data_IF_974158323328
#
_entry.id   IF_974158323328
#
_cell.length_a   1.000
_cell.length_b   1.000
_cell.length_c   1.000
_cell.angle_alpha   90.00
_cell.angle_beta   90.00
_cell.angle_gamma   90.00
#
_symmetry.space_group_name_H-M   'P 1'
#
loop_
_entity.id
_entity.type
_entity.pdbx_description
1 polymer ?
#
# COMPACT_ATOMS: atom_id res chain seq x y z
N UNK A 1 5.47 12.91 26.15
CA UNK A 1 6.45 11.97 25.50
C UNK A 1 6.50 10.90 24.76
N UNK A 2 7.18 10.60 23.73
CA UNK A 2 7.10 9.34 22.89
C UNK A 2 6.77 8.47 24.02
N UNK A 3 5.60 7.07 23.67
CA UNK A 3 5.13 5.97 24.24
C UNK A 3 6.38 5.23 24.61
N UNK A 4 6.87 5.19 23.50
CA UNK A 4 8.64 3.69 23.39
C UNK A 4 9.40 4.73 24.93
N UNK A 5 9.24 6.23 25.04
CA UNK A 5 10.59 6.70 25.45
C UNK A 5 9.60 6.88 27.03
N UNK A 6 8.03 6.72 27.23
CA UNK A 6 7.36 6.43 28.61
C UNK A 6 7.66 5.41 29.59
N UNK A 7 7.39 4.15 28.30
CA UNK A 7 7.68 2.94 28.71
C UNK A 7 9.15 2.31 29.18
N UNK A 8 9.93 2.88 28.01
CA UNK A 8 11.32 2.85 28.99
C UNK A 8 11.96 3.63 30.12
N UNK A 9 11.06 4.71 30.97
CA UNK A 9 11.18 5.90 32.08
C UNK A 9 10.51 4.97 33.07
N UNK A 10 9.03 4.00 32.81
CA UNK A 10 8.96 2.96 33.75
C UNK A 10 9.36 2.06 34.29
N UNK A 11 9.93 1.39 32.92
CA UNK A 11 10.52 0.08 33.15
C UNK A 11 12.20 0.33 34.25
N UNK A 12 12.51 1.50 33.93
CA UNK A 12 13.94 1.97 34.61
C UNK A 12 12.95 2.51 36.16
N UNK A 13 12.33 2.70 36.55
CA UNK A 13 11.31 3.17 37.90
C UNK A 13 11.08 2.12 38.63
N UNK A 14 10.63 0.78 38.00
CA UNK A 14 10.15 -0.35 38.12
C UNK A 14 11.86 -1.03 38.54
N UNK A 15 12.91 -1.30 37.89
CA UNK A 15 13.72 -1.60 37.97
C UNK A 15 14.58 -1.16 39.86
N UNK A 16 14.72 0.42 39.58
CA UNK A 16 14.47 1.11 40.64
C UNK A 16 14.22 0.42 42.07
N UNK A 17 12.45 0.34 41.99
CA UNK A 17 12.15 0.16 42.75
C UNK A 17 11.81 -1.06 43.30
N UNK A 18 12.23 -2.33 42.69
CA UNK A 18 12.38 -3.72 42.75
C UNK A 18 13.83 -4.13 43.66
N UNK A 19 14.99 -3.14 43.45
CA UNK A 19 15.93 -3.33 44.39
C UNK A 19 15.72 -2.31 45.70
N UNK A 20 14.88 -3.29 46.49
CA UNK A 20 14.76 -3.15 48.33
C UNK A 20 15.88 -3.93 48.75
N UNK A 21 17.12 -2.97 48.51
CA UNK A 21 18.35 -3.07 49.57
C UNK A 21 18.80 -1.79 50.11
N UNK A 22 18.99 -1.30 50.84
CA UNK A 22 19.53 0.21 51.56
C UNK A 22 20.24 0.24 50.52
N UNK A 23 20.66 0.24 49.69
CA UNK A 23 22.31 1.10 48.37
C UNK A 23 21.60 2.54 48.14
N UNK A 24 22.84 3.28 48.54
CA UNK A 24 22.50 5.11 48.41
C UNK A 24 22.80 4.84 46.86
N UNK A 25 22.22 5.92 46.47
CA UNK A 25 22.06 6.34 44.97
C UNK A 25 23.42 6.48 44.30
N UNK A 26 24.27 5.84 44.68
CA UNK A 26 25.88 5.38 43.82
C UNK A 26 25.52 4.01 42.87
N UNK A 27 24.71 3.23 43.53
CA UNK A 27 24.91 1.70 43.38
C UNK A 27 23.72 1.91 42.23
N UNK A 28 22.69 2.90 42.40
CA UNK A 28 21.64 2.98 41.24
C UNK A 28 22.38 3.63 39.72
N UNK A 29 22.98 3.98 40.24
CA UNK A 29 23.80 4.81 38.61
C UNK A 29 24.79 3.60 37.60
N UNK A 30 25.60 2.88 39.07
CA UNK A 30 25.71 1.66 38.30
C UNK A 30 25.11 0.29 37.79
N UNK A 31 23.80 0.42 38.23
CA UNK A 31 23.28 -0.71 37.52
C UNK A 31 22.44 -0.14 36.23
N UNK A 32 22.33 1.16 36.45
CA UNK A 32 21.28 2.14 35.46
C UNK A 32 22.17 2.17 34.22
N UNK A 33 23.33 2.74 34.49
CA UNK A 33 24.41 3.69 33.62
C UNK A 33 24.22 4.89 34.15
N UNK A 34 23.01 5.57 34.31
CA UNK A 34 22.65 7.08 33.97
C UNK A 34 22.98 7.95 35.32
N UNK A 35 22.91 8.78 34.93
CA UNK A 35 23.68 10.10 35.87
C UNK A 35 22.75 10.14 36.84
N UNK A 36 23.25 10.49 38.48
CA UNK A 36 22.44 11.06 39.43
C UNK A 36 21.27 11.78 39.54
N UNK A 37 21.56 12.98 38.54
CA UNK A 37 20.17 13.69 38.26
C UNK A 37 19.21 13.25 37.43
N UNK A 38 19.72 12.41 36.85
CA UNK A 38 18.53 11.80 35.72
C UNK A 38 17.61 11.02 36.53
N UNK A 39 18.42 9.78 37.72
CA UNK A 39 17.60 9.23 38.37
C UNK A 39 17.09 10.11 39.51
N UNK A 40 17.63 11.00 40.28
CA UNK A 40 16.84 11.81 41.03
C UNK A 40 15.18 12.73 40.08
N UNK A 41 15.79 13.08 38.68
CA UNK A 41 14.73 13.40 38.31
C UNK A 41 13.35 12.41 37.96
N UNK A 42 13.77 11.35 37.63
CA UNK A 42 12.73 10.47 37.11
C UNK A 42 12.15 10.22 38.54
N UNK A 43 12.88 9.62 39.32
CA UNK A 43 11.96 9.42 40.89
C UNK A 43 10.84 10.79 41.37
N UNK A 44 11.24 12.02 40.82
CA UNK A 44 10.33 12.99 41.30
C UNK A 44 9.26 13.21 40.50
N UNK A 45 9.38 12.69 39.04
CA UNK A 45 8.63 12.51 37.80
C UNK A 45 7.85 11.22 37.82
N UNK A 46 7.88 10.60 39.03
CA UNK A 46 7.39 9.24 38.81
C UNK A 46 5.48 8.96 38.62
N UNK A 47 4.78 10.25 39.24
CA UNK A 47 3.56 10.25 39.78
C UNK A 47 3.28 10.44 38.23
N UNK A 48 3.56 11.57 37.57
CA UNK A 48 3.59 12.46 36.08
C UNK A 48 3.57 11.17 35.30
N UNK A 49 4.56 10.30 35.10
CA UNK A 49 4.70 9.31 34.44
C UNK A 49 4.14 8.44 34.11
N UNK A 50 3.20 8.02 35.47
CA UNK A 50 2.47 7.07 35.77
C UNK A 50 0.79 7.38 35.20
N UNK A 51 0.39 8.65 35.12
CA UNK A 51 -0.55 9.29 35.12
C UNK A 51 -0.73 9.56 33.40
N UNK A 52 0.59 9.80 32.60
CA UNK A 52 0.58 10.05 31.70
C UNK A 52 0.65 8.87 30.65
N UNK A 53 0.68 7.45 31.38
CA UNK A 53 0.78 6.57 30.84
C UNK A 53 -0.46 5.57 31.24
N UNK A 54 -1.16 5.55 32.15
CA UNK A 54 -2.44 5.44 32.13
C UNK A 54 -3.76 6.09 31.40
N UNK A 55 -3.18 7.25 31.29
CA UNK A 55 -3.92 8.53 30.29
C UNK A 55 -3.68 7.90 28.92
N UNK A 56 -2.64 6.92 28.31
CA UNK A 56 -2.69 6.10 26.78
C UNK A 56 -2.96 4.70 26.39
N UNK A 57 -3.17 4.12 27.52
CA UNK A 57 -4.25 2.96 27.33
C UNK A 57 -5.15 3.01 26.66
N UNK A 58 -5.13 2.42 25.16
CA UNK A 58 -6.66 2.89 24.63
C UNK A 58 -5.93 3.38 23.01
N UNK A 59 -5.02 4.52 23.08
CA UNK A 59 -4.63 4.99 22.04
C UNK A 59 -3.44 4.47 21.17
N UNK A 60 -3.04 3.96 20.60
CA UNK A 60 -2.33 3.79 19.12
C UNK A 60 -1.90 4.81 18.64
N UNK A 61 -1.66 6.27 19.24
CA UNK A 61 -0.96 7.60 18.61
C UNK A 61 0.65 7.49 18.75
N UNK A 62 1.19 7.97 17.76
CA UNK A 62 2.29 8.09 17.51
C UNK A 62 3.54 9.10 18.62
N UNK A 63 4.62 8.42 19.15
CA UNK A 63 5.75 9.37 19.49
C UNK A 63 5.47 10.82 19.48
N UNK A 64 4.90 11.42 20.50
CA UNK A 64 5.23 12.84 20.82
C UNK A 64 6.70 13.31 21.63
N UNK A 65 7.06 13.87 20.05
CA UNK A 65 8.70 14.59 19.90
C UNK A 65 7.86 15.98 20.46
N UNK A 66 8.55 16.50 21.51
CA UNK A 66 8.42 18.16 22.13
C UNK A 66 7.16 18.93 21.06
N UNK A 67 5.95 19.02 21.15
CA UNK A 67 5.13 20.24 19.95
C UNK A 67 6.14 21.03 19.83
N UNK A 68 7.18 21.41 19.21
CA UNK A 68 7.86 22.94 18.60
C UNK A 68 6.30 23.36 18.02
N UNK A 69 5.80 24.28 18.62
CA UNK A 69 4.41 25.33 18.41
C UNK A 69 5.97 26.42 17.13
N UNK A 70 4.82 26.10 16.20
CA UNK A 70 5.58 27.01 14.68
C UNK A 70 5.49 28.33 14.75
N UNK A 71 6.32 28.74 14.16
CA UNK A 71 7.12 30.34 13.33
C UNK A 71 5.03 30.36 13.15
N UNK A 72 4.69 31.37 13.51
CA UNK A 72 3.07 31.74 13.01
C UNK A 72 1.88 30.90 14.04
N UNK A 73 1.60 30.51 15.02
CA UNK A 73 0.55 29.41 15.52
C UNK A 73 -1.04 30.10 14.90
N UNK A 74 -0.89 31.50 14.79
CA UNK A 74 -2.34 31.68 14.01
C UNK A 74 -2.67 31.07 12.83
N UNK A 75 -1.59 31.37 11.57
CA UNK A 75 -1.38 30.99 10.27
C UNK A 75 -1.58 29.51 10.16
N UNK A 76 -0.89 28.64 11.27
CA UNK A 76 -0.96 27.35 11.07
C UNK A 76 -2.37 26.64 11.55
N UNK A 77 -3.18 27.11 11.91
CA UNK A 77 -4.58 26.46 12.99
C UNK A 77 -5.75 26.85 11.72
N UNK A 78 -5.43 28.08 11.41
CA UNK A 78 -6.28 28.91 10.44
C UNK A 78 -6.08 27.87 8.69
N UNK A 79 -4.78 27.74 8.75
CA UNK A 79 -4.50 26.64 7.05
C UNK A 79 -5.17 25.10 7.77
N UNK A 80 -5.19 24.50 9.05
CA UNK A 80 -5.59 23.74 8.82
C UNK A 80 -7.31 23.30 8.95
N UNK A 81 -7.65 24.24 9.52
CA UNK A 81 -9.02 24.77 9.64
C UNK A 81 -9.75 24.78 8.46
N UNK A 82 -9.39 25.18 7.32
CA UNK A 82 -9.39 25.98 5.66
C UNK A 82 -9.01 24.06 4.89
N UNK A 83 -8.20 23.52 5.38
CA UNK A 83 -7.72 22.27 5.03
C UNK A 83 -9.28 20.59 5.27
N UNK A 84 -9.37 21.36 6.61
CA UNK A 84 -10.74 20.35 7.02
C UNK A 84 -12.03 20.67 6.01
N UNK A 85 -12.46 22.09 5.85
CA UNK A 85 -13.28 22.27 4.94
C UNK A 85 -13.38 21.32 3.49
N UNK A 86 -11.97 21.83 2.94
CA UNK A 86 -11.66 21.96 1.16
C UNK A 86 -11.94 20.03 1.88
N UNK A 87 -11.15 19.62 2.36
CA UNK A 87 -11.37 17.70 2.21
C UNK A 87 -12.93 16.81 2.91
N UNK A 88 -13.63 17.98 3.33
CA UNK A 88 -15.02 17.54 3.29
C UNK A 88 -15.88 17.76 2.06
N UNK A 89 -15.11 18.66 1.17
CA UNK A 89 -16.08 18.65 0.02
C UNK A 89 -14.98 17.89 -1.37
N UNK A 90 -14.20 16.83 -0.56
CA UNK A 90 -13.65 15.85 -1.82
C UNK A 90 -12.51 16.58 -2.92
N UNK A 91 -12.02 17.78 -2.41
CA UNK A 91 -11.25 18.63 -3.52
C UNK A 91 -9.90 18.11 -3.19
N UNK A 92 -9.03 17.67 -3.95
CA UNK A 92 -7.38 17.83 -4.05
C UNK A 92 -6.92 19.32 -4.00
N UNK A 93 -6.18 18.75 -3.02
CA UNK A 93 -5.26 20.35 -3.13
C UNK A 93 -3.24 20.01 -2.64
N UNK A 94 -3.03 20.73 -3.70
CA UNK A 94 -1.56 20.63 -3.87
C UNK A 94 -0.97 21.39 -2.67
N UNK A 95 0.65 20.29 -2.74
CA UNK A 95 1.74 21.71 -1.51
C UNK A 95 1.67 23.38 -2.12
N UNK A 96 1.83 23.10 -3.37
CA UNK A 96 1.54 24.98 -3.61
C UNK A 96 0.37 25.98 -3.33
N UNK A 97 -0.53 24.71 -3.52
CA UNK A 97 -1.88 25.49 -3.60
C UNK A 97 -1.93 25.60 -1.84
N UNK A 98 -1.37 25.02 -1.18
CA UNK A 98 -1.45 25.12 0.44
C UNK A 98 -0.42 26.50 1.18
N UNK A 99 0.42 26.59 0.03
CA UNK A 99 1.49 27.44 0.35
C UNK A 99 1.14 28.95 -0.10
N UNK A 100 -0.22 28.40 -1.00
CA UNK A 100 -0.53 30.20 -1.41
C UNK A 100 -1.46 30.11 -0.68
N UNK A 101 -2.12 29.58 0.39
CA UNK A 101 -3.23 29.57 0.79
C UNK A 101 -2.81 29.84 2.41
N UNK A 102 -1.95 29.50 2.59
CA UNK A 102 -1.00 30.13 3.91
C UNK A 102 -0.18 31.19 3.67
N UNK A 103 -0.08 31.97 2.85
CA UNK A 103 0.86 33.44 2.65
C UNK A 103 -0.69 33.99 2.32
N UNK A 104 -1.96 33.90 2.25
CA UNK A 104 -3.22 34.51 2.24
C UNK A 104 -3.49 34.88 3.81
N UNK A 105 -3.67 33.80 3.95
CA UNK A 105 -4.07 34.01 5.41
C UNK A 105 -2.86 34.45 6.36
N UNK A 106 -1.86 34.88 6.00
CA UNK A 106 -1.16 35.18 7.21
C UNK A 106 -1.50 36.48 6.92
N UNK A 107 -1.52 37.44 5.95
CA UNK A 107 -1.23 39.04 5.36
C UNK A 107 -2.84 39.16 5.93
N UNK A 108 -3.90 37.95 6.16
CA UNK A 108 -5.09 38.19 6.85
C UNK A 108 -5.11 38.46 8.40
N UNK A 109 -4.27 37.82 8.99
CA UNK A 109 -3.62 38.29 10.11
C UNK A 109 -2.44 38.94 10.16
N UNK A 110 -2.05 39.99 9.71
CA UNK A 110 -0.88 40.98 9.89
C UNK A 110 0.21 40.15 9.94
N UNK A 111 0.29 38.97 9.27
CA UNK A 111 1.66 38.49 9.81
C UNK A 111 2.45 38.66 8.49
N UNK A 112 2.82 39.78 7.91
CA UNK A 112 3.54 40.03 6.76
C UNK A 112 4.66 39.54 5.99
N UNK A 113 5.85 39.33 7.63
CA UNK A 113 6.92 38.89 7.54
C UNK A 113 6.86 36.93 7.07
N UNK A 114 6.15 36.84 7.04
CA UNK A 114 5.27 35.11 7.15
C UNK A 114 5.76 34.81 5.56
N UNK A 115 6.79 33.53 5.77
CA UNK A 115 7.53 32.82 4.34
C UNK A 115 6.85 31.48 4.30
N UNK A 116 6.37 31.29 3.46
CA UNK A 116 5.45 29.72 3.41
C UNK A 116 6.58 28.66 2.57
N UNK A 117 7.73 28.67 3.39
CA UNK A 117 8.88 27.60 2.77
C UNK A 117 8.70 26.30 2.31
N UNK A 118 9.26 25.39 1.64
CA UNK A 118 9.23 23.58 1.75
C UNK A 118 9.35 23.43 3.31
N UNK A 119 10.41 23.75 3.63
CA UNK A 119 10.34 23.84 5.39
C UNK A 119 9.55 23.97 6.13
N UNK A 120 9.00 24.96 6.48
CA UNK A 120 7.71 25.02 6.95
C UNK A 120 6.17 24.69 6.92
N UNK A 121 5.79 24.40 5.67
CA UNK A 121 5.13 23.49 4.86
C UNK A 121 5.51 21.86 5.45
N UNK A 122 6.33 21.32 5.06
CA UNK A 122 6.93 19.89 6.15
C UNK A 122 6.52 19.57 7.17
N UNK A 123 6.70 20.57 8.19
CA UNK A 123 6.73 20.60 9.47
C UNK A 123 5.35 21.10 9.93
N UNK A 124 3.94 21.77 8.92
CA UNK A 124 3.29 21.96 9.45
C UNK A 124 1.85 20.70 9.02
N UNK A 125 2.80 19.69 7.86
CA UNK A 125 2.46 18.22 7.46
C UNK A 125 2.16 17.63 8.47
N UNK A 126 3.69 17.74 9.08
CA UNK A 126 4.12 16.64 10.07
C UNK A 126 3.32 17.19 11.56
N UNK A 127 3.29 17.86 11.63
CA UNK A 127 2.15 18.47 12.95
C UNK A 127 0.66 17.99 12.74
N UNK A 128 0.33 17.95 11.75
CA UNK A 128 -0.91 17.70 11.35
C UNK A 128 -1.58 16.61 10.91
N UNK A 129 -0.27 15.76 10.73
CA UNK A 129 -0.40 13.97 10.23
C UNK A 129 -0.87 14.08 8.85
N UNK A 130 -0.57 15.36 7.90
CA UNK A 130 -0.97 15.36 6.60
C UNK A 130 -0.22 14.39 5.63
N UNK A 131 -0.48 13.57 5.31
CA UNK A 131 0.13 12.95 3.69
C UNK A 131 -0.11 13.17 2.67
N UNK A 132 0.66 12.82 1.78
CA UNK A 132 0.02 12.94 0.41
C UNK A 132 -0.09 11.25 0.23
N UNK A 133 -1.34 11.27 -0.33
CA UNK A 133 -1.53 9.81 -0.62
C UNK A 133 -1.87 9.78 -2.21
N UNK A 134 -1.20 9.10 -2.97
CA UNK A 134 -1.11 9.30 -4.52
C UNK A 134 -2.75 8.35 -4.99
N UNK A 135 -3.95 8.82 -5.42
CA UNK A 135 -4.62 8.20 -5.84
C UNK A 135 -4.08 7.17 -6.38
N UNK A 136 -4.23 6.12 -6.68
CA UNK A 136 -4.19 4.70 -7.37
C UNK A 136 -5.89 4.11 -7.96
N UNK A 137 -6.05 4.22 -9.77
CA UNK A 137 -7.04 4.18 -10.15
C UNK A 137 -8.15 3.12 -9.50
N UNK A 138 -9.34 3.48 -10.23
CA UNK A 138 -10.60 2.84 -10.15
C UNK A 138 -10.72 2.49 -8.77
N UNK A 139 -10.26 2.57 -7.13
CA UNK A 139 -11.32 2.50 -6.46
C UNK A 139 -12.07 3.21 -5.96
N UNK A 140 -12.38 4.44 -6.66
CA UNK A 140 -13.24 5.60 -6.16
C UNK A 140 -14.81 4.58 -7.25
N UNK A 141 -14.58 4.05 -8.05
CA UNK A 141 -15.94 4.12 -9.33
C UNK A 141 -16.22 2.37 -8.25
N UNK A 142 -15.67 1.62 -7.77
CA UNK A 142 -15.77 0.42 -7.48
C UNK A 142 -16.84 0.60 -5.94
N UNK A 143 -18.13 -0.67 -6.42
CA UNK A 143 -18.95 0.23 -5.06
C UNK A 143 -18.98 -1.30 -4.30
N UNK A 144 -17.84 -0.98 -3.57
CA UNK A 144 -17.19 -1.81 -2.24
C UNK A 144 -18.25 -2.93 -1.23
N UNK A 145 -19.40 -1.73 -0.84
CA UNK A 145 -20.40 -2.84 -0.19
C UNK A 145 -21.42 -3.74 -1.42
N UNK A 146 -21.81 -3.17 -2.71
CA UNK A 146 -22.42 -4.27 -3.62
C UNK A 146 -21.51 -5.70 -3.70
N UNK A 147 -20.30 -5.09 -3.98
CA UNK A 147 -19.24 -6.21 -4.40
C UNK A 147 -19.15 -7.52 -2.92
N UNK A 148 -18.96 -6.82 -1.90
CA UNK A 148 -19.03 -7.49 -0.62
C UNK A 148 -19.71 -8.45 -0.38
N UNK A 149 -21.75 -8.13 -0.51
CA UNK A 149 -22.70 -8.44 -0.28
C UNK A 149 -22.58 -9.45 -1.78
N UNK A 150 -22.51 -9.40 -3.17
CA UNK A 150 -22.34 -10.13 -3.96
C UNK A 150 -21.23 -11.69 -3.20
N UNK A 151 -20.10 -11.40 -2.90
CA UNK A 151 -18.97 -12.17 -2.28
C UNK A 151 -19.66 -13.23 -1.48
N UNK A 152 -20.74 -12.82 -0.42
CA UNK A 152 -21.22 -13.06 0.92
C UNK A 152 -22.37 -14.06 0.62
N UNK A 153 -23.28 -13.43 -0.31
CA UNK A 153 -25.17 -13.89 -0.49
C UNK A 153 -24.73 -15.04 -1.38
N UNK A 154 -25.02 -13.97 -3.02
CA UNK A 154 -25.14 -14.15 -4.39
C UNK A 154 -24.28 -15.23 -5.15
N UNK A 155 -23.06 -14.88 -4.86
CA UNK A 155 -21.93 -15.53 -5.75
C UNK A 155 -22.08 -17.39 -4.89
N UNK A 156 -21.75 -17.55 -3.43
CA UNK A 156 -22.00 -19.03 -2.83
C UNK A 156 -23.57 -19.56 -3.26
N UNK A 157 -24.27 -19.13 -3.28
CA UNK A 157 -25.67 -19.63 -3.96
C UNK A 157 -25.91 -19.91 -4.82
N UNK A 158 -25.07 -19.23 -5.87
CA UNK A 158 -24.67 -19.49 -7.45
C UNK A 158 -23.96 -20.79 -7.55
N UNK A 159 -23.07 -20.92 -6.88
CA UNK A 159 -22.08 -22.26 -7.29
C UNK A 159 -22.53 -23.15 -6.74
N UNK A 160 -23.11 -23.30 -5.42
CA UNK A 160 -23.44 -24.16 -4.63
C UNK A 160 -24.34 -25.51 -5.59
N UNK A 161 -24.58 -25.18 -7.19
CA UNK A 161 -25.46 -26.39 -8.02
C UNK A 161 -23.90 -26.61 -8.73
N UNK A 162 -22.65 -26.11 -8.96
CA UNK A 162 -21.54 -26.95 -9.27
C UNK A 162 -20.88 -27.99 -8.40
N UNK A 163 -19.55 -28.61 -8.48
CA UNK A 163 -19.14 -29.44 -8.10
C UNK A 163 -17.57 -28.33 -7.97
N UNK A 164 -16.87 -28.38 -7.44
CA UNK A 164 -15.55 -27.39 -6.90
C UNK A 164 -14.78 -27.84 -8.47
N UNK A 165 -14.91 -28.78 -8.66
CA UNK A 165 -13.83 -29.30 -9.62
C UNK A 165 -14.36 -29.07 -11.07
N UNK A 166 -15.51 -28.52 -11.08
CA UNK A 166 -15.97 -27.79 -12.56
C UNK A 166 -16.22 -26.69 -11.83
N UNK A 167 -15.98 -25.58 -11.86
CA UNK A 167 -16.04 -23.94 -11.45
C UNK A 167 -14.31 -23.72 -11.79
N UNK A 168 -14.05 -23.12 -12.75
CA UNK A 168 -12.99 -22.73 -13.76
C UNK A 168 -12.92 -21.06 -13.14
N UNK A 169 -11.76 -20.42 -13.16
CA UNK A 169 -11.22 -19.10 -13.07
C UNK A 169 -10.25 -19.21 -14.34
N UNK A 170 -10.63 -17.91 -14.96
CA UNK A 170 -9.26 -17.77 -16.07
C UNK A 170 -9.03 -15.55 -15.78
N UNK A 171 -7.90 -15.87 -15.55
CA UNK A 171 -7.57 -14.52 -15.27
C UNK A 171 -5.88 -13.90 -15.68
N UNK A 172 -5.57 -12.84 -16.12
CA UNK A 172 -4.79 -12.08 -17.12
C UNK A 172 -3.83 -11.72 -16.12
N UNK A 173 -2.05 -11.97 -16.50
CA UNK A 173 -1.45 -11.31 -15.56
C UNK A 173 -0.26 -10.71 -16.69
N UNK A 174 0.02 -9.68 -16.37
CA UNK A 174 1.54 -9.11 -17.03
C UNK A 174 2.92 -9.39 -16.25
N UNK A 175 3.84 -9.87 -17.26
CA UNK A 175 5.00 -9.90 -16.76
C UNK A 175 6.04 -9.33 -17.32
N UNK A 176 6.70 -8.51 -16.38
CA UNK A 176 7.33 -7.35 -16.92
C UNK A 176 9.41 -7.82 -17.19
N UNK A 177 9.96 -7.95 -18.10
CA UNK A 177 10.93 -8.06 -17.77
C UNK A 177 12.02 -7.53 -19.12
N UNK A 178 13.62 -6.92 -18.77
CA UNK A 178 14.08 -7.01 -17.11
C UNK A 178 13.16 -5.67 -16.68
N UNK A 179 12.94 -5.93 -15.32
CA UNK A 179 12.31 -4.98 -14.50
C UNK A 179 13.65 -4.12 -13.89
N UNK A 180 13.93 -3.26 -14.69
CA UNK A 180 15.04 -2.56 -14.29
C UNK A 180 14.51 -1.32 -12.65
N UNK A 181 15.32 -0.85 -11.77
CA UNK A 181 14.80 0.03 -10.90
C UNK A 181 13.96 1.22 -11.81
N UNK A 182 13.48 2.13 -11.05
CA UNK A 182 12.77 3.17 -11.56
C UNK A 182 13.98 4.56 -11.79
N UNK A 183 14.45 4.17 -10.95
CA UNK A 183 15.79 5.15 -10.14
C UNK A 183 17.01 4.68 -9.80
N UNK A 184 18.21 5.71 -10.41
CA UNK A 184 19.38 4.86 -9.45
C UNK A 184 19.76 6.10 -8.17
N UNK A 185 20.48 5.72 -7.16
CA UNK A 185 20.93 6.49 -6.37
C UNK A 185 22.10 7.42 -7.35
N UNK A 186 21.82 8.84 -7.83
CA UNK A 186 23.13 9.75 -8.23
C UNK A 186 23.32 10.76 -7.45
N UNK A 187 24.90 11.52 -7.83
CA UNK A 187 25.09 12.81 -7.26
C UNK A 187 24.32 13.69 -7.75
N UNK A 188 24.48 14.90 -7.03
CA UNK A 188 23.46 15.77 -7.16
C UNK A 188 23.69 16.85 -8.58
N UNK A 189 25.30 16.45 -8.85
CA UNK A 189 25.59 17.46 -9.66
C UNK A 189 25.73 16.37 -11.18
N UNK A 190 25.54 15.52 -11.02
CA UNK A 190 25.43 14.66 -12.34
C UNK A 190 23.65 14.20 -12.87
N UNK A 191 23.95 14.95 -14.47
CA UNK A 191 22.49 14.77 -14.92
C UNK A 191 22.17 13.44 -15.15
N UNK A 192 21.18 12.70 -14.54
CA UNK A 192 20.52 11.54 -14.68
C UNK A 192 19.93 11.88 -15.90
N UNK A 193 20.47 11.24 -17.33
CA UNK A 193 20.37 11.29 -18.40
C UNK A 193 18.98 10.24 -18.44
N UNK A 194 17.32 10.67 -18.58
CA UNK A 194 16.51 9.10 -18.42
C UNK A 194 17.05 8.50 -19.54
N UNK A 195 17.58 7.16 -18.77
CA UNK A 195 17.10 5.63 -19.71
C UNK A 195 15.77 5.11 -20.30
N UNK A 196 15.28 5.21 -21.05
CA UNK A 196 13.73 4.43 -21.51
C UNK A 196 14.07 3.29 -21.05
N UNK A 197 13.19 2.92 -20.26
CA UNK A 197 13.30 1.39 -19.53
C UNK A 197 13.12 0.62 -20.54
N UNK A 198 14.11 -0.33 -21.04
CA UNK A 198 13.40 -1.56 -21.83
C UNK A 198 12.78 -2.57 -21.03
N UNK A 199 11.64 -2.08 -20.82
CA UNK A 199 10.55 -2.38 -20.37
C UNK A 199 9.96 -3.57 -21.46
N UNK A 200 10.15 -5.61 -21.32
CA UNK A 200 9.22 -5.94 -22.35
C UNK A 200 8.15 -6.60 -21.61
N UNK A 201 6.78 -6.46 -22.21
CA UNK A 201 5.88 -7.09 -21.51
C UNK A 201 5.36 -8.68 -22.02
N UNK A 202 4.92 -9.54 -21.14
CA UNK A 202 4.20 -10.65 -21.71
C UNK A 202 3.36 -10.65 -21.06
N UNK A 203 2.22 -11.48 -21.50
CA UNK A 203 0.72 -11.41 -21.32
C UNK A 203 0.57 -12.87 -21.13
N UNK A 204 0.16 -13.07 -19.56
CA UNK A 204 -0.15 -15.15 -19.41
C UNK A 204 -1.48 -14.58 -19.03
N UNK A 205 -2.32 -15.60 -19.46
CA UNK A 205 -4.06 -15.83 -19.32
C UNK A 205 -3.55 -17.21 -18.95
N UNK A 206 -3.64 -17.31 -16.82
CA UNK A 206 -3.97 -18.61 -16.37
C UNK A 206 -5.57 -18.90 -16.31
N UNK A 207 -5.55 -20.24 -16.77
CA UNK A 207 -7.14 -21.21 -16.28
C UNK A 207 -6.43 -22.15 -15.18
N UNK A 208 -7.73 -22.31 -14.25
CA UNK A 208 -7.58 -23.33 -12.90
C UNK A 208 -8.60 -23.61 -12.36
N UNK A 209 -9.26 -24.68 -11.93
CA UNK A 209 -10.23 -25.35 -11.24
C UNK A 209 -10.27 -24.73 -9.82
N UNK A 210 -11.61 -24.53 -9.42
CA UNK A 210 -11.44 -24.43 -7.56
C UNK A 210 -10.72 -25.00 -6.84
N UNK A 211 -10.44 -26.10 -6.97
CA UNK A 211 -9.79 -27.08 -6.28
C UNK A 211 -8.42 -26.85 -6.71
N UNK A 212 -7.93 -26.38 -7.97
CA UNK A 212 -6.65 -26.23 -8.35
C UNK A 212 -5.95 -27.42 -8.58
N UNK A 213 -6.94 -28.30 -9.23
CA UNK A 213 -6.36 -29.94 -9.30
C UNK A 213 -6.32 -30.18 -10.91
N UNK A 214 -6.82 -29.35 -11.77
CA UNK A 214 -6.87 -29.14 -13.31
C UNK A 214 -6.52 -27.67 -13.59
N UNK A 215 -5.56 -27.43 -14.05
CA UNK A 215 -5.05 -26.44 -14.62
C UNK A 215 -4.85 -26.58 -16.30
N UNK A 216 -5.60 -25.97 -16.49
CA UNK A 216 -5.36 -25.25 -18.63
C UNK A 216 -4.18 -24.95 -18.66
N UNK A 217 -4.03 -25.66 -20.28
CA UNK A 217 -2.83 -24.92 -21.28
C UNK A 217 -2.64 -23.20 -20.76
N UNK A 218 -1.72 -22.68 -20.40
CA UNK A 218 -1.19 -21.18 -20.24
C UNK A 218 -1.17 -20.59 -21.95
N UNK A 219 -1.52 -19.49 -21.95
CA UNK A 219 -1.97 -18.95 -23.35
C UNK A 219 -0.90 -17.36 -22.72
N UNK A 220 0.56 -17.83 -23.41
CA UNK A 220 1.52 -16.52 -23.60
C UNK A 220 1.43 -15.73 -24.73
N UNK A 221 1.34 -14.89 -24.38
CA UNK A 221 0.91 -13.45 -25.31
C UNK A 221 2.38 -12.55 -25.57
N UNK A 222 3.42 -12.38 -26.32
CA UNK A 222 4.50 -11.47 -26.59
C UNK A 222 3.90 -10.52 -27.65
N UNK A 223 5.06 -9.96 -27.78
CA UNK A 223 5.02 -8.87 -29.30
C UNK A 223 5.27 -9.39 -30.64
N UNK A 224 6.36 -10.46 -30.50
CA UNK A 224 6.68 -10.89 -31.31
C UNK A 224 5.99 -12.70 -32.31
N UNK A 225 6.20 -12.90 -33.40
CA UNK A 225 5.26 -14.10 -33.15
C UNK A 225 6.90 -15.04 -33.44
N UNK A 226 8.07 -15.05 -33.42
CA UNK A 226 9.18 -15.70 -33.23
C UNK A 226 9.93 -14.85 -32.38
N UNK A 227 9.98 -14.62 -31.31
CA UNK A 227 10.83 -14.11 -29.81
C UNK A 227 12.51 -14.23 -30.39
N UNK A 228 13.10 -13.25 -30.16
CA UNK A 228 14.62 -13.49 -30.32
C UNK A 228 15.14 -14.79 -29.70
N UNK A 229 14.61 -14.60 -27.71
CA UNK A 229 15.02 -15.32 -26.61
C UNK A 229 14.17 -16.74 -27.26
N UNK A 230 13.75 -17.02 -28.18
CA UNK A 230 13.48 -18.42 -28.46
C UNK A 230 13.78 -18.83 -29.82
N UNK A 231 14.84 -18.66 -30.45
CA UNK A 231 15.57 -18.99 -31.35
C UNK A 231 16.22 -20.00 -31.31
N UNK A 232 15.71 -21.30 -32.13
CA UNK A 232 16.48 -22.51 -32.10
C UNK A 232 15.20 -23.14 -31.36
N UNK A 233 14.26 -22.27 -31.00
CA UNK A 233 13.13 -23.47 -30.07
C UNK A 233 11.72 -23.81 -30.82
N UNK A 234 11.47 -25.12 -31.22
CA UNK A 234 10.00 -25.44 -31.52
C UNK A 234 9.24 -24.68 -30.63
N UNK A 235 7.95 -24.19 -30.94
CA UNK A 235 7.32 -23.49 -30.04
C UNK A 235 6.27 -24.59 -29.77
N UNK A 236 5.78 -25.27 -31.02
CA UNK A 236 5.21 -26.56 -30.35
C UNK A 236 5.11 -27.28 -29.64
N UNK A 237 6.53 -27.66 -28.97
CA UNK A 237 7.15 -28.13 -28.26
C UNK A 237 6.98 -27.92 -26.53
N UNK A 238 6.67 -26.68 -26.85
CA UNK A 238 6.73 -26.03 -25.24
C UNK A 238 5.33 -26.03 -24.80
N UNK A 239 5.23 -26.50 -23.50
CA UNK A 239 3.62 -26.63 -22.62
C UNK A 239 2.91 -25.49 -22.52
N UNK A 240 3.12 -24.23 -23.66
CA UNK A 240 2.02 -23.38 -23.52
C UNK A 240 1.74 -22.74 -24.73
N UNK A 241 0.83 -22.56 -25.10
CA UNK A 241 0.29 -21.78 -26.21
C UNK A 241 0.76 -20.13 -26.25
N UNK A 242 1.34 -20.13 -27.34
CA UNK A 242 1.96 -18.60 -27.35
C UNK A 242 1.07 -18.14 -28.80
N UNK A 243 0.94 -16.81 -28.61
CA UNK A 243 0.59 -15.64 -29.24
C UNK A 243 1.55 -14.45 -29.60
N UNK A 244 1.22 -13.95 -30.63
CA UNK A 244 2.04 -12.57 -30.64
C UNK A 244 0.55 -11.63 -30.91
N UNK A 245 1.39 -10.34 -30.20
CA UNK A 245 0.00 -9.03 -30.34
C UNK A 245 1.21 -7.76 -30.56
N UNK A 246 1.02 -6.96 -31.34
CA UNK A 246 2.01 -5.69 -30.99
C UNK A 246 2.51 -5.40 -29.54
N UNK A 247 1.00 -5.02 -28.92
CA UNK A 247 1.07 -4.38 -27.68
C UNK A 247 1.62 -5.52 -26.66
N UNK A 248 1.83 -6.88 -26.59
CA UNK A 248 1.98 -7.77 -25.91
C UNK A 248 1.02 -7.61 -24.64
N UNK A 249 -0.35 -7.55 -25.33
CA UNK A 249 -1.72 -7.39 -24.79
C UNK A 249 -2.48 -8.72 -25.35
N UNK A 250 -3.53 -9.17 -24.16
CA UNK A 250 -4.93 -9.99 -24.57
C UNK A 250 -5.60 -8.87 -25.89
N UNK A 251 -6.11 -9.07 -26.53
CA UNK A 251 -6.90 -8.78 -27.40
C UNK A 251 -8.64 -9.22 -27.53
N UNK A 252 -9.66 -9.03 -27.67
CA UNK A 252 -10.80 -10.01 -27.94
C UNK A 252 -10.90 -11.00 -29.04
N UNK A 253 -9.98 -10.79 -30.12
CA UNK A 253 -9.53 -12.02 -31.22
C UNK A 253 -8.89 -12.86 -30.56
N UNK A 254 -8.04 -12.80 -29.73
CA UNK A 254 -7.01 -13.82 -29.35
C UNK A 254 -8.09 -14.55 -27.90
N UNK A 255 -8.60 -13.87 -27.28
CA UNK A 255 -9.62 -14.32 -26.29
C UNK A 255 -10.66 -14.82 -26.67
N UNK A 256 -11.33 -14.86 -27.49
CA UNK A 256 -12.36 -15.75 -28.67
C UNK A 256 -11.62 -16.71 -28.96
N UNK A 257 -10.86 -17.12 -29.69
CA UNK A 257 -9.71 -17.67 -29.99
C UNK A 257 -9.56 -19.34 -28.99
N UNK A 258 -9.09 -18.18 -27.74
CA UNK A 258 -8.45 -19.05 -26.82
C UNK A 258 -9.64 -19.49 -25.88
N UNK A 259 -11.08 -18.92 -25.75
CA UNK A 259 -12.39 -19.46 -25.45
C UNK A 259 -13.01 -20.41 -26.18
N UNK A 260 -12.93 -20.61 -27.64
CA UNK A 260 -13.29 -21.44 -28.39
C UNK A 260 -12.74 -22.78 -28.21
N UNK A 261 -11.02 -22.86 -28.20
CA UNK A 261 -10.27 -24.18 -28.11
C UNK A 261 -10.65 -24.32 -26.28
N UNK A 262 -10.61 -23.63 -25.42
CA UNK A 262 -11.12 -24.03 -23.86
C UNK A 262 -12.52 -24.47 -23.95
N UNK A 263 -13.25 -24.04 -24.60
CA UNK A 263 -14.62 -24.71 -25.21
C UNK A 263 -14.84 -26.20 -25.47
N UNK A 264 -13.58 -26.32 -26.71
CA UNK A 264 -13.57 -27.18 -27.19
C UNK A 264 -12.93 -28.30 -26.01
N UNK A 265 -11.88 -28.19 -25.59
CA UNK A 265 -11.73 -29.05 -24.62
C UNK A 265 -12.24 -29.57 -23.49
N UNK A 266 -13.12 -28.23 -23.13
CA UNK A 266 -14.43 -28.44 -22.02
C UNK A 266 -15.44 -29.65 -22.90
N UNK A 267 -15.74 -29.39 -24.05
CA UNK A 267 -16.65 -30.59 -24.59
C UNK A 267 -16.44 -31.88 -25.24
N UNK A 268 -14.55 -31.88 -24.85
CA UNK A 268 -14.42 -33.42 -25.16
C UNK A 268 -14.83 -34.36 -23.56
N UNK A 269 -15.45 -33.89 -22.76
CA UNK A 269 -15.52 -34.32 -21.62
C UNK A 269 -17.13 -34.75 -21.46
N UNK A 270 -18.05 -34.38 -22.71
CA UNK A 270 -19.31 -34.69 -22.70
C UNK A 270 -20.34 -35.94 -22.93
N UNK A 271 -19.58 -37.37 -21.96
CA UNK A 271 -20.68 -38.69 -21.88
C UNK A 271 -21.07 -37.99 -20.14
N UNK A 272 -21.71 -36.61 -19.93
CA UNK A 272 -22.60 -37.03 -18.44
C UNK A 272 -23.27 -35.67 -18.42
N UNK A 273 -24.60 -36.32 -17.37
CA UNK A 273 -25.44 -35.53 -17.63
C UNK A 273 -25.73 -33.70 -16.79
N UNK A 274 -26.52 -33.22 -16.74
CA UNK A 274 -26.39 -31.93 -16.58
C UNK A 274 -26.06 -31.10 -15.58
N UNK A 275 -25.75 -32.55 -14.32
CA UNK A 275 -25.01 -32.06 -13.12
C UNK A 275 -23.36 -31.80 -13.09
N UNK A 276 -22.68 -32.45 -14.50
CA UNK A 276 -21.43 -31.70 -14.78
C UNK A 276 -21.10 -30.88 -15.61
N UNK A 277 -21.59 -30.13 -15.83
CA UNK A 277 -21.80 -29.18 -16.86
C UNK A 277 -20.12 -28.09 -16.40
N UNK A 278 -18.85 -27.76 -16.75
CA UNK A 278 -18.29 -27.33 -16.42
C UNK A 278 -18.65 -25.93 -16.06
N UNK A 279 -18.69 -24.95 -15.44
CA UNK A 279 -18.53 -23.31 -15.04
C UNK A 279 -17.27 -22.65 -15.57
N UNK A 280 -17.10 -21.42 -16.50
CA UNK A 280 -15.65 -20.90 -16.15
C UNK A 280 -16.29 -19.59 -15.58
N UNK A 281 -15.93 -19.29 -14.47
CA UNK A 281 -16.21 -17.60 -13.80
C UNK A 281 -15.04 -16.91 -14.64
N UNK A 282 -15.49 -15.94 -15.96
CA UNK A 282 -14.44 -15.17 -16.12
C UNK A 282 -14.36 -13.69 -15.32
N UNK A 283 -13.50 -13.42 -14.68
CA UNK A 283 -13.43 -12.42 -13.52
C UNK A 283 -12.65 -11.73 -14.22
N UNK A 284 -13.32 -10.51 -14.85
CA UNK A 284 -12.34 -9.61 -15.90
C UNK A 284 -12.17 -9.54 -17.08
N UNK A 285 -13.15 -9.47 -18.00
CA UNK A 285 -12.47 -8.90 -19.55
C UNK A 285 -12.99 -7.13 -19.54
N UNK A 286 -12.24 -6.13 -19.65
CA UNK A 286 -12.16 -4.68 -19.55
C UNK A 286 -11.35 -4.62 -18.44
N UNK A 287 -10.23 -3.88 -18.65
CA UNK A 287 -9.31 -2.99 -18.02
C UNK A 287 -9.10 -2.53 -19.32
#
# INVERSE_FOLDING_TARGET
>A
MPRQDVAKKIGLLDKIKQQTRNNGQRWLVEITGLAKTTISRLIKQENELQEEWAQSEGRKGPSKERKREGKDPDVDESLNEWVAIVTGRAMRVSGSVLKCKAKELAKKLSHDDFRATDGWLSRWKSRHDIKFKKAHGEKESAHCAGAKEWKSSKLPDFLKVFQQMTIYNADETGLYYPATPDGSLSYKHVAFSGSKKAMHRVTVLCCSNMSGTDKGRMLVIGKSIKPRSCKGLRMDSLPIVYRANRNAWMSTELFKEWLKDWNTELQWLKFIPLKEKKFTLLMNLLS
#
